data_IF_426515226105
#
_entry.id   IF_426515226105
#
_cell.length_a   1.000
_cell.length_b   1.000
_cell.length_c   1.000
_cell.angle_alpha   90.00
_cell.angle_beta   90.00
_cell.angle_gamma   90.00
#
_symmetry.space_group_name_H-M   'P 1'
#
loop_
_entity.id
_entity.type
_entity.pdbx_description
1 polymer ?
#
# COMPACT_ATOMS: atom_id res chain seq x y z
N UNK A 1 4.64 -17.99 1.36
CA UNK A 1 4.34 -16.40 1.69
C UNK A 1 3.92 -15.97 0.33
N UNK A 2 2.85 -15.65 -0.23
CA UNK A 2 2.33 -14.92 -1.48
C UNK A 2 2.63 -13.38 -1.87
N UNK A 3 3.35 -12.84 -0.96
CA UNK A 3 3.65 -11.33 -1.17
C UNK A 3 4.91 -11.04 -0.59
N UNK A 4 5.50 -10.10 -1.44
CA UNK A 4 6.83 -9.58 -1.03
C UNK A 4 6.69 -7.75 -1.13
N UNK A 5 7.68 -7.22 0.31
CA UNK A 5 7.93 -6.06 0.46
C UNK A 5 9.70 -5.73 0.11
N UNK A 6 9.39 -4.95 -1.08
CA UNK A 6 10.70 -4.45 -1.20
C UNK A 6 10.84 -3.11 -0.77
N UNK A 7 12.21 -2.68 0.03
CA UNK A 7 12.63 -1.22 0.28
C UNK A 7 13.43 -0.52 -0.35
N UNK A 8 13.17 0.85 -0.88
CA UNK A 8 14.14 1.22 -1.94
C UNK A 8 14.11 2.31 -1.51
N UNK A 9 15.56 2.90 -0.62
CA UNK A 9 16.19 4.10 -0.38
C UNK A 9 16.19 5.36 -1.69
N UNK A 10 15.48 6.66 -1.48
CA UNK A 10 15.91 7.24 -2.24
C UNK A 10 16.33 8.75 -1.84
N UNK A 11 15.99 9.23 -2.26
CA UNK A 11 16.40 11.02 -2.17
C UNK A 11 15.83 12.13 -1.53
N UNK A 12 14.24 11.25 -1.44
CA UNK A 12 13.08 12.16 -1.15
C UNK A 12 12.59 10.91 0.09
N UNK A 13 13.06 9.86 0.52
CA UNK A 13 12.33 8.94 1.09
C UNK A 13 12.40 7.22 0.86
N UNK A 14 11.85 6.86 1.53
CA UNK A 14 11.68 5.13 1.31
C UNK A 14 10.23 5.03 0.26
N UNK A 15 10.60 4.45 -0.77
CA UNK A 15 9.60 3.31 -1.49
C UNK A 15 9.73 2.14 -1.68
N UNK A 16 8.55 1.75 -0.73
CA UNK A 16 7.80 0.71 -0.81
C UNK A 16 7.67 -0.21 -2.08
N UNK A 17 7.89 -1.12 -2.54
CA UNK A 17 7.39 -2.22 -3.17
C UNK A 17 6.81 -3.34 -2.96
N UNK A 18 5.10 -3.59 -3.06
CA UNK A 18 4.52 -4.36 -2.86
C UNK A 18 4.18 -5.08 -3.88
N UNK A 19 4.11 -6.35 -4.06
CA UNK A 19 3.72 -7.34 -4.72
C UNK A 19 3.06 -8.75 -4.02
N UNK A 20 2.69 -9.37 -5.40
CA UNK A 20 1.32 -10.77 -4.95
C UNK A 20 0.38 -10.56 -4.10
N UNK A 21 -0.06 -10.95 -3.44
CA UNK A 21 -1.14 -11.28 -2.41
C UNK A 21 -1.22 -10.97 -1.24
N UNK A 22 -1.79 -9.70 -0.79
CA UNK A 22 -1.50 -9.09 0.72
C UNK A 22 -3.05 -9.49 1.49
N UNK A 23 -2.75 -10.36 2.35
CA UNK A 23 -4.18 -10.70 2.67
C UNK A 23 -4.11 -10.44 4.41
N UNK A 24 -5.58 -10.03 5.00
CA UNK A 24 -5.61 -9.80 6.90
C UNK A 24 -4.59 -10.06 7.56
N UNK A 25 -4.14 -11.33 7.01
CA UNK A 25 -2.91 -12.05 8.15
C UNK A 25 -1.74 -11.41 8.22
N UNK A 26 -1.75 -10.73 7.04
CA UNK A 26 -0.75 -10.05 6.75
C UNK A 26 -0.20 -8.55 7.07
N UNK A 27 -1.43 -8.21 7.46
CA UNK A 27 -1.86 -6.70 7.94
C UNK A 27 -0.89 -6.02 9.03
N UNK A 28 -0.29 -6.51 10.15
CA UNK A 28 0.50 -5.92 11.17
C UNK A 28 1.82 -5.92 10.39
N UNK A 29 2.52 -6.85 9.18
CA UNK A 29 3.52 -6.85 8.49
C UNK A 29 3.58 -5.16 7.76
N UNK A 30 2.09 -4.90 6.91
CA UNK A 30 2.03 -4.20 6.28
C UNK A 30 1.85 -2.59 6.61
N UNK A 31 1.08 -2.82 7.76
CA UNK A 31 0.84 -1.67 8.88
C UNK A 31 2.48 -1.54 9.04
N UNK A 32 3.53 -2.08 9.66
CA UNK A 32 5.38 -1.91 10.56
C UNK A 32 5.38 -0.84 9.27
N UNK A 33 5.57 -1.67 8.22
CA UNK A 33 6.13 -0.80 6.99
C UNK A 33 5.92 0.67 6.75
N UNK A 34 4.64 0.56 6.75
CA UNK A 34 4.12 2.10 6.68
C UNK A 34 4.19 2.53 7.57
N UNK A 35 4.32 2.47 8.52
CA UNK A 35 4.50 3.56 9.90
C UNK A 35 5.88 4.30 9.87
N UNK A 36 6.83 3.50 9.04
CA UNK A 36 7.77 4.12 8.94
C UNK A 36 8.05 5.43 8.60
N UNK A 37 8.46 6.17 9.22
CA UNK A 37 8.22 7.65 8.79
C UNK A 37 8.77 8.26 7.80
N UNK A 38 9.79 7.28 7.37
CA UNK A 38 10.64 7.71 6.08
C UNK A 38 10.01 7.64 4.60
N UNK A 39 8.59 6.43 4.36
CA UNK A 39 8.54 6.59 3.75
C UNK A 39 7.45 7.18 2.95
N UNK A 40 7.13 7.47 1.45
CA UNK A 40 7.16 8.66 0.78
C UNK A 40 6.17 8.40 -0.50
N UNK A 41 6.43 6.80 -0.39
CA UNK A 41 5.70 6.48 -1.72
C UNK A 41 5.53 4.51 -1.49
N UNK A 42 4.42 4.31 -2.53
CA UNK A 42 4.25 2.68 -2.49
C UNK A 42 4.07 2.41 -3.55
N UNK A 43 4.80 1.46 -4.20
CA UNK A 43 4.69 0.55 -5.50
C UNK A 43 3.62 0.00 -5.54
N UNK A 44 2.80 -0.20 -5.94
CA UNK A 44 1.58 -1.19 -6.61
C UNK A 44 1.44 -1.84 -7.88
N UNK A 45 2.47 -1.77 -8.68
CA UNK A 45 2.49 -2.24 -10.13
C UNK A 45 2.41 -3.75 -10.28
N UNK A 46 3.32 -4.53 -9.03
CA UNK A 46 2.70 -6.25 -9.12
C UNK A 46 1.84 -6.29 -7.90
N UNK A 47 1.32 -5.41 -7.73
CA UNK A 47 0.57 -6.25 -6.30
C UNK A 47 -1.39 -7.27 -7.28
N UNK A 48 -1.05 -8.23 -7.34
CA UNK A 48 -1.86 -9.05 -7.47
C UNK A 48 -3.21 -9.04 -6.89
N UNK A 49 -3.65 -9.09 -5.74
CA UNK A 49 -4.82 -9.15 -4.70
C UNK A 49 -4.50 -8.51 -3.59
N UNK A 50 -5.57 -8.22 -3.02
CA UNK A 50 -5.61 -7.37 -1.40
C UNK A 50 -6.52 -7.20 -0.94
N UNK A 51 -6.90 -7.57 0.41
CA UNK A 51 -8.16 -7.75 1.14
C UNK A 51 -8.71 -6.38 1.10
N UNK A 52 -10.15 -6.57 1.83
CA UNK A 52 -10.49 -4.85 2.50
C UNK A 52 -9.71 -4.47 3.90
N UNK A 53 -9.19 -4.95 4.61
CA UNK A 53 -8.87 -4.48 5.71
C UNK A 53 -6.99 -3.65 5.35
N UNK A 54 -6.64 -4.42 3.96
CA UNK A 54 -5.19 -3.76 3.93
C UNK A 54 -5.92 -2.78 2.45
N UNK A 55 -6.35 -3.16 2.25
CA UNK A 55 -6.90 -2.02 1.13
C UNK A 55 -7.21 -0.45 1.88
N UNK A 56 -7.69 -0.60 3.44
CA UNK A 56 -8.23 0.33 4.10
C UNK A 56 -7.19 0.69 4.57
N UNK A 57 -5.87 0.36 4.99
CA UNK A 57 -4.82 0.64 5.59
C UNK A 57 -4.15 1.96 4.36
N UNK A 58 -4.05 1.30 3.18
CA UNK A 58 -3.28 2.07 1.79
C UNK A 58 -4.15 3.12 1.70
N UNK A 59 -5.23 3.41 2.01
CA UNK A 59 -6.05 4.03 1.81
C UNK A 59 -6.01 5.55 2.49
N UNK A 60 -5.36 5.10 3.86
CA UNK A 60 -5.37 5.88 5.05
C UNK A 60 -4.17 6.37 5.49
N UNK A 61 -2.97 5.89 4.42
CA UNK A 61 -1.89 6.32 4.36
C UNK A 61 -1.39 7.20 3.08
N UNK A 62 -2.50 7.07 2.14
CA UNK A 62 -2.78 7.73 0.91
C UNK A 62 -3.12 9.16 1.27
N UNK A 63 -4.58 8.94 2.00
CA UNK A 63 -4.71 10.49 3.15
C UNK A 63 -3.27 11.06 3.59
N UNK A 64 -2.86 10.70 4.22
CA UNK A 64 -1.80 11.17 4.91
C UNK A 64 -0.49 11.66 4.30
N UNK A 65 -0.54 11.64 3.08
CA UNK A 65 0.30 12.18 1.96
C UNK A 65 1.45 11.05 1.17
N UNK A 66 1.05 9.70 1.63
CA UNK A 66 2.03 8.82 0.94
C UNK A 66 1.40 8.76 -0.84
N UNK A 67 2.25 8.56 -1.66
CA UNK A 67 2.21 8.35 -2.69
C UNK A 67 1.93 6.99 -3.71
N UNK A 68 1.02 6.30 -4.03
CA UNK A 68 0.45 5.38 -4.60
C UNK A 68 0.54 5.24 -6.09
N UNK A 69 1.71 4.68 -6.59
CA UNK A 69 2.25 4.88 -7.65
C UNK A 69 2.13 3.37 -8.51
N UNK A 70 1.69 3.34 -9.70
CA UNK A 70 0.95 2.17 -10.45
C UNK A 70 0.10 1.51 -9.98
N UNK A 71 -1.18 2.05 -9.13
CA UNK A 71 -2.11 1.61 -8.41
C UNK A 71 -3.08 0.75 -9.66
N UNK A 72 -3.08 -0.66 -9.42
CA UNK A 72 -4.09 -1.48 -10.59
C UNK A 72 -5.73 -0.49 -10.82
N UNK A 73 -6.18 -0.43 -11.58
CA UNK A 73 -7.64 0.21 -11.51
C UNK A 73 -8.38 -0.31 -10.46
N UNK A 74 -8.27 -1.74 -10.72
CA UNK A 74 -9.45 -2.27 -9.17
C UNK A 74 -9.39 -1.34 -8.10
N UNK A 75 -7.79 -1.55 -7.61
CA UNK A 75 -7.74 -1.32 -6.45
C UNK A 75 -7.58 -0.36 -6.49
N UNK A 76 -7.72 1.44 -7.08
CA UNK A 76 -7.57 2.60 -7.35
C UNK A 76 -9.08 3.09 -6.95
N UNK A 77 -10.25 2.13 -7.64
CA UNK A 77 -11.55 2.11 -7.38
C UNK A 77 -12.30 2.25 -6.22
N UNK A 78 -11.58 0.88 -5.45
CA UNK A 78 -11.74 0.52 -4.41
C UNK A 78 -11.35 1.47 -3.24
N UNK A 79 -10.03 1.82 -3.13
CA UNK A 79 -9.30 3.04 -2.46
C UNK A 79 -10.58 4.07 -2.40
N UNK A 80 -11.06 4.51 -3.80
CA UNK A 80 -11.63 5.63 -4.31
C UNK A 80 -12.75 5.48 -3.25
N UNK A 81 -13.44 4.56 -3.27
CA UNK A 81 -15.27 4.48 -2.62
C UNK A 81 -14.93 4.64 -1.41
N UNK A 82 -14.03 3.85 -0.66
CA UNK A 82 -13.21 3.93 0.70
C UNK A 82 -13.20 5.19 1.33
N UNK A 83 -12.54 5.91 0.60
CA UNK A 83 -12.47 7.48 1.06
C UNK A 83 -13.60 8.18 1.08
N UNK A 84 -14.21 7.68 -0.18
CA UNK A 84 -15.81 8.55 -0.01
C UNK A 84 -17.01 7.52 0.86
N UNK A 85 -16.74 6.64 1.19
CA UNK A 85 -17.76 6.56 2.33
C UNK A 85 -17.58 6.75 3.57
N UNK A 86 -16.49 7.39 3.96
CA UNK A 86 -16.62 7.42 5.39
C UNK A 86 -16.30 9.35 5.70
#
# INVERSE_FOLDING_TARGET
MTYRIDRFPTSQGLVLNISGRITREDLDILRTALEDGSVVAVELAELELIDRDAMKLLAINEANGIELKHCPPYIREWITRERDSS
#
